data_IF_999414670927
#
_entry.id   IF_999414670927
#
_cell.length_a   1.000
_cell.length_b   1.000
_cell.length_c   1.000
_cell.angle_alpha   90.00
_cell.angle_beta   90.00
_cell.angle_gamma   90.00
#
_symmetry.space_group_name_H-M   'P 1'
#
loop_
_entity.id
_entity.type
_entity.pdbx_description
1 polymer ?
#
# COMPACT_ATOMS: atom_id res chain seq x y z
N UNK A 1 -9.50 10.86 -17.48
CA UNK A 1 -8.43 11.56 -16.68
C UNK A 1 -8.73 12.61 -15.66
N UNK A 2 -9.85 13.83 -16.14
CA UNK A 2 -10.14 14.88 -15.13
C UNK A 2 -10.21 14.07 -13.75
N UNK A 3 -10.52 13.35 -13.53
CA UNK A 3 -10.41 12.86 -11.97
C UNK A 3 -9.13 12.31 -11.46
N UNK A 4 -8.02 12.24 -12.14
CA UNK A 4 -6.72 12.66 -11.61
C UNK A 4 -6.34 13.35 -10.46
N UNK A 5 -6.67 14.46 -11.14
CA UNK A 5 -6.30 16.14 -10.48
C UNK A 5 -7.54 16.00 -8.47
N UNK A 6 -8.02 15.41 -8.81
CA UNK A 6 -8.84 14.94 -7.73
C UNK A 6 -7.93 13.98 -6.25
N UNK A 7 -7.27 13.59 -7.08
CA UNK A 7 -6.34 12.40 -6.53
C UNK A 7 -4.87 13.51 -5.49
N UNK A 8 -4.19 14.40 -6.58
CA UNK A 8 -3.22 15.07 -5.28
C UNK A 8 -4.02 16.32 -4.92
N UNK A 9 -2.95 16.34 -3.46
CA UNK A 9 -3.06 16.97 -2.24
C UNK A 9 -3.95 18.44 -2.64
N UNK A 10 -4.83 18.88 -1.53
CA UNK A 10 -5.93 19.93 -1.90
C UNK A 10 -4.84 21.26 -1.74
N UNK A 11 -3.68 20.95 -1.24
CA UNK A 11 -3.04 22.46 -1.08
C UNK A 11 -2.29 22.95 -2.27
N UNK A 12 -1.85 21.74 -3.10
CA UNK A 12 -1.45 21.08 -4.49
C UNK A 12 -2.44 22.01 -5.65
N UNK A 13 -3.62 21.37 -5.47
CA UNK A 13 -4.48 21.48 -6.10
C UNK A 13 -4.58 22.97 -5.95
N UNK A 14 -4.65 23.96 -5.62
CA UNK A 14 -5.01 25.09 -4.91
C UNK A 14 -4.00 25.95 -6.29
N UNK A 15 -2.62 25.43 -6.10
CA UNK A 15 -1.83 25.97 -6.64
C UNK A 15 -1.50 25.86 -8.56
N UNK A 16 -1.66 24.62 -8.60
CA UNK A 16 -1.60 24.20 -9.95
C UNK A 16 -2.46 22.93 -10.49
N UNK A 17 -4.11 23.17 -9.72
CA UNK A 17 -4.84 22.32 -10.53
C UNK A 17 -5.77 22.84 -11.89
N UNK A 18 -6.06 24.54 -11.91
CA UNK A 18 -6.24 24.88 -12.88
C UNK A 18 -5.31 24.73 -14.73
N UNK A 19 -3.96 24.87 -14.34
CA UNK A 19 -3.11 24.36 -15.02
C UNK A 19 -2.82 23.14 -15.51
N UNK A 20 -3.04 22.18 -14.45
CA UNK A 20 -2.94 21.12 -14.83
C UNK A 20 -4.33 20.20 -15.72
N UNK A 21 -5.51 21.43 -15.24
CA UNK A 21 -6.66 20.83 -16.12
C UNK A 21 -6.32 21.31 -17.61
N UNK A 22 -5.79 22.42 -17.98
CA UNK A 22 -5.38 22.71 -18.98
C UNK A 22 -5.06 21.87 -20.01
N UNK A 23 -3.81 21.76 -19.04
CA UNK A 23 -2.28 20.53 -19.98
C UNK A 23 -3.57 19.01 -20.14
N UNK A 24 -3.71 18.67 -19.09
CA UNK A 24 -5.05 17.01 -19.43
C UNK A 24 -5.91 17.29 -20.41
N UNK A 25 -6.80 18.81 -20.73
CA UNK A 25 -7.67 18.69 -21.53
C UNK A 25 -7.21 18.73 -23.03
N UNK A 26 -5.54 19.22 -23.23
CA UNK A 26 -4.86 19.45 -24.83
C UNK A 26 -4.52 18.29 -24.81
N UNK A 27 -3.90 17.31 -24.02
CA UNK A 27 -2.83 16.11 -24.10
C UNK A 27 -4.08 14.80 -24.40
N UNK A 28 -3.49 13.51 -25.33
CA UNK A 28 -4.63 12.93 -26.03
C UNK A 28 -4.36 11.65 -24.94
N UNK A 29 -4.80 10.72 -24.54
CA UNK A 29 -4.97 9.74 -23.59
C UNK A 29 -4.11 8.50 -24.19
N UNK A 30 -3.15 8.63 -23.64
CA UNK A 30 -1.79 7.73 -24.05
C UNK A 30 -1.25 6.94 -22.69
N UNK A 31 -1.36 5.95 -22.75
CA UNK A 31 -1.14 4.72 -21.33
C UNK A 31 0.08 5.56 -20.42
N UNK A 32 1.25 6.64 -21.26
CA UNK A 32 2.61 6.84 -20.82
C UNK A 32 1.84 8.27 -19.79
N UNK A 33 0.75 8.58 -20.32
CA UNK A 33 0.36 10.17 -19.54
C UNK A 33 -0.21 9.58 -18.41
N UNK A 34 -1.37 8.39 -18.36
CA UNK A 34 -2.02 7.39 -17.16
C UNK A 34 -0.62 7.69 -16.09
N UNK A 35 0.37 7.03 -16.75
CA UNK A 35 1.45 6.98 -15.44
C UNK A 35 2.11 7.81 -15.42
N UNK A 36 2.75 8.81 -16.11
CA UNK A 36 3.19 10.19 -15.56
C UNK A 36 2.14 10.87 -14.87
N UNK A 37 0.90 10.70 -14.70
CA UNK A 37 -0.23 11.55 -13.95
C UNK A 37 0.22 10.85 -12.48
N UNK A 38 0.07 9.41 -12.40
CA UNK A 38 0.62 8.97 -11.84
C UNK A 38 1.31 9.35 -10.69
N UNK A 39 2.86 9.28 -11.24
CA UNK A 39 4.09 9.21 -10.60
C UNK A 39 4.02 10.85 -9.78
N UNK A 40 3.32 12.10 -11.11
CA UNK A 40 3.38 13.28 -10.48
C UNK A 40 2.04 13.24 -9.26
N UNK A 41 1.66 12.41 -8.83
CA UNK A 41 0.11 12.28 -7.86
C UNK A 41 0.99 11.99 -6.07
N UNK A 42 2.10 10.83 -6.96
CA UNK A 42 2.78 10.54 -5.60
C UNK A 42 3.92 11.59 -5.73
N UNK A 43 4.54 11.99 -5.78
CA UNK A 43 5.33 13.06 -5.67
C UNK A 43 4.40 14.83 -4.85
N UNK A 44 3.15 14.90 -5.87
CA UNK A 44 2.77 16.05 -4.78
C UNK A 44 2.81 15.66 -3.32
N UNK A 45 2.24 14.47 -3.58
CA UNK A 45 1.91 13.97 -1.59
C UNK A 45 3.33 13.48 -1.22
N UNK A 46 4.17 13.12 -1.82
CA UNK A 46 5.52 13.14 -0.91
C UNK A 46 5.67 14.25 -0.62
N UNK A 47 5.73 15.84 -1.79
CA UNK A 47 6.48 16.87 -0.39
C UNK A 47 5.86 17.19 0.53
N UNK A 48 4.70 17.43 0.37
CA UNK A 48 3.01 17.80 1.08
C UNK A 48 3.59 16.86 2.70
N UNK A 49 3.18 15.67 2.38
CA UNK A 49 3.62 14.81 3.77
C UNK A 49 5.20 14.99 4.24
N UNK A 50 6.20 15.55 3.33
CA UNK A 50 7.58 15.27 3.91
C UNK A 50 7.38 17.27 5.12
N UNK A 51 6.32 18.59 4.26
CA UNK A 51 6.36 19.75 4.92
C UNK A 51 5.78 19.40 6.21
N UNK A 52 4.26 18.59 6.00
CA UNK A 52 4.15 18.25 7.69
C UNK A 52 4.96 16.81 8.13
N UNK A 53 5.73 17.30 8.75
CA UNK A 53 6.65 16.27 9.66
C UNK A 53 5.72 15.26 10.67
N UNK A 54 4.95 14.78 10.33
CA UNK A 54 3.80 14.20 11.11
C UNK A 54 3.96 12.41 11.13
N UNK A 55 4.31 12.27 10.18
CA UNK A 55 4.13 10.45 9.72
C UNK A 55 5.15 9.72 10.04
N UNK A 56 6.55 9.99 10.07
CA UNK A 56 7.57 9.21 10.55
C UNK A 56 7.62 8.56 11.60
N UNK A 57 7.17 8.92 12.72
CA UNK A 57 6.50 8.36 14.30
C UNK A 57 5.45 7.95 14.34
N UNK A 58 4.74 8.27 13.90
CA UNK A 58 3.19 7.06 14.08
C UNK A 58 2.87 6.41 13.14
N UNK A 59 3.55 6.23 12.27
CA UNK A 59 2.88 5.47 11.07
C UNK A 59 3.51 4.14 11.86
N UNK A 60 4.96 4.22 11.95
CA UNK A 60 5.80 2.87 12.60
C UNK A 60 4.99 2.23 13.59
N UNK A 61 4.61 2.93 14.56
CA UNK A 61 4.13 2.48 15.87
C UNK A 61 2.36 1.76 15.40
N UNK A 62 1.86 2.37 13.96
CA UNK A 62 0.50 1.77 13.77
C UNK A 62 0.91 0.69 12.96
N UNK A 63 1.59 0.23 12.04
CA UNK A 63 2.58 -0.85 12.17
C UNK A 63 2.75 -2.00 12.71
N UNK A 64 3.62 -1.33 13.45
CA UNK A 64 3.94 -2.67 14.59
C UNK A 64 2.79 -2.69 15.47
N UNK A 65 1.44 -1.88 15.81
CA UNK A 65 -0.02 -2.19 16.47
C UNK A 65 -0.64 -2.89 15.41
N UNK A 66 -0.81 -2.96 14.33
CA UNK A 66 -1.20 -3.72 13.51
C UNK A 66 -0.49 -5.43 13.05
N UNK A 67 0.55 -5.12 13.55
CA UNK A 67 1.55 -6.33 13.85
C UNK A 67 1.14 -7.26 14.71
N UNK A 68 1.18 -6.46 15.84
CA UNK A 68 0.47 -7.21 17.15
C UNK A 68 -0.64 -7.71 17.33
N UNK A 69 -1.79 -6.90 16.59
CA UNK A 69 -3.02 -7.65 16.48
C UNK A 69 -3.18 -8.97 15.65
N UNK A 70 -2.33 -9.27 14.57
CA UNK A 70 -1.81 -10.33 13.37
C UNK A 70 -1.82 -11.13 14.58
N UNK A 71 -0.44 -11.08 15.15
CA UNK A 71 0.13 -11.93 15.99
C UNK A 71 -1.15 -12.54 17.02
N UNK A 72 -1.89 -11.48 17.72
CA UNK A 72 -2.55 -11.54 18.76
C UNK A 72 -3.74 -12.60 18.43
N UNK A 73 -4.31 -12.12 16.98
CA UNK A 73 -5.58 -13.32 16.35
C UNK A 73 -5.15 -14.45 15.61
N UNK A 74 -4.09 -14.37 15.11
CA UNK A 74 -3.21 -15.98 14.77
C UNK A 74 -2.98 -17.09 16.18
N UNK A 75 -3.05 -16.22 16.92
CA UNK A 75 -2.70 -17.25 18.33
C UNK A 75 -3.51 -17.28 19.12
N UNK A 76 -5.26 -16.59 19.13
CA UNK A 76 -6.07 -17.40 19.66
C UNK A 76 -7.18 -17.80 18.76
N UNK A 77 -6.64 -17.50 16.96
CA UNK A 77 -7.47 -18.33 16.66
C UNK A 77 -6.66 -20.15 16.81
N UNK A 78 -5.59 -19.87 16.16
CA UNK A 78 -4.71 -21.72 17.01
C UNK A 78 -5.65 -22.29 18.22
N UNK A 79 -6.43 -21.09 19.07
CA UNK A 79 -6.65 -21.76 20.49
C UNK A 79 -7.95 -22.43 20.21
N UNK A 80 -8.60 -21.83 19.00
CA UNK A 80 -10.46 -21.81 18.66
C UNK A 80 -10.78 -22.77 17.62
N UNK A 81 -9.47 -23.97 17.34
CA UNK A 81 -9.96 -25.05 16.33
C UNK A 81 -10.43 -25.66 15.84
N UNK A 82 -11.57 -25.74 17.01
CA UNK A 82 -12.90 -26.39 16.64
C UNK A 82 -13.95 -26.47 16.10
N UNK A 83 -14.08 -24.54 15.71
CA UNK A 83 -14.93 -23.90 14.94
C UNK A 83 -15.48 -23.51 14.03
N UNK A 84 -14.12 -23.32 13.28
CA UNK A 84 -13.88 -22.43 12.24
C UNK A 84 -13.10 -23.61 11.05
N UNK A 85 -14.02 -23.38 9.96
CA UNK A 85 -13.23 -24.33 8.42
C UNK A 85 -11.79 -23.52 8.32
N UNK A 86 -11.00 -24.04 8.51
CA UNK A 86 -9.32 -23.98 8.34
C UNK A 86 -9.56 -23.26 7.13
N UNK A 87 -9.54 -23.38 5.67
CA UNK A 87 -9.42 -22.76 4.88
C UNK A 87 -9.84 -21.19 5.31
N UNK A 88 -11.15 -21.01 5.66
CA UNK A 88 -11.53 -19.42 5.96
C UNK A 88 -10.48 -18.65 6.88
N UNK A 89 -10.02 -19.59 7.46
CA UNK A 89 -8.54 -18.73 8.19
C UNK A 89 -7.21 -18.33 7.40
N UNK A 90 -7.34 -19.39 6.72
CA UNK A 90 -6.05 -19.23 5.60
C UNK A 90 -6.14 -18.70 4.91
N UNK A 91 -7.23 -17.91 4.26
CA UNK A 91 -7.95 -17.25 3.21
C UNK A 91 -7.84 -15.38 3.88
N UNK A 92 -7.90 -15.35 5.27
CA UNK A 92 -8.15 -14.01 5.90
C UNK A 92 -6.77 -13.37 6.24
N UNK A 93 -5.87 -14.83 6.32
CA UNK A 93 -4.14 -14.69 6.68
C UNK A 93 -3.66 -13.82 5.74
N UNK A 94 -4.42 -14.37 4.10
CA UNK A 94 -3.00 -14.22 3.16
C UNK A 94 -3.71 -12.76 2.45
N UNK A 95 -5.24 -12.52 2.44
CA UNK A 95 -5.92 -11.08 2.35
C UNK A 95 -5.09 -10.10 3.38
N UNK A 96 -5.04 -10.33 4.84
CA UNK A 96 -4.10 -9.44 5.65
C UNK A 96 -2.72 -9.66 5.24
N UNK A 97 -2.13 -10.62 5.12
CA UNK A 97 -0.26 -10.03 4.40
C UNK A 97 -0.71 -9.18 3.33
N UNK A 98 -1.52 -9.46 2.29
CA UNK A 98 -1.60 -9.11 1.14
C UNK A 98 -1.68 -7.42 1.04
N UNK A 99 -2.60 -7.12 1.84
CA UNK A 99 -3.08 -5.59 2.26
C UNK A 99 -1.97 -4.87 2.95
N UNK A 100 -1.09 -5.61 4.12
CA UNK A 100 -0.05 -5.13 4.84
C UNK A 100 1.25 -4.92 3.84
N UNK A 101 1.56 -6.04 3.08
CA UNK A 101 2.45 -5.70 2.02
C UNK A 101 2.34 -4.71 1.08
N UNK A 102 0.90 -4.19 1.05
CA UNK A 102 0.74 -2.84 0.39
C UNK A 102 0.92 -1.64 0.41
N UNK A 103 0.67 -1.68 1.52
CA UNK A 103 0.80 -0.17 2.86
C UNK A 103 1.91 0.11 2.98
N UNK A 104 2.72 -0.99 3.02
CA UNK A 104 4.35 -1.17 3.69
C UNK A 104 5.39 -1.14 2.23
N UNK A 105 4.67 -1.39 0.95
CA UNK A 105 4.99 -0.69 -0.85
C UNK A 105 4.72 0.34 -0.75
N UNK A 106 3.31 1.34 -0.35
CA UNK A 106 2.96 2.33 -0.77
C UNK A 106 3.92 3.01 0.17
N UNK A 107 4.31 3.25 1.58
CA UNK A 107 4.92 3.61 2.38
C UNK A 107 6.66 4.07 2.03
N UNK A 108 6.92 2.75 1.35
CA UNK A 108 8.26 2.56 0.78
C UNK A 108 8.54 3.66 -0.62
N UNK A 109 7.60 3.68 -1.16
CA UNK A 109 7.12 4.43 -2.36
C UNK A 109 7.35 5.72 -1.78
N UNK A 110 6.76 6.18 -0.99
CA UNK A 110 6.59 7.98 -0.19
C UNK A 110 7.85 8.30 0.63
N UNK A 111 8.59 6.99 1.09
CA UNK A 111 10.00 7.55 1.19
C UNK A 111 11.12 7.67 0.90
N UNK A 112 11.33 6.94 -0.19
CA UNK A 112 12.28 6.49 -1.08
C UNK A 112 12.34 7.08 -2.57
N UNK A 113 11.01 6.90 -2.87
CA UNK A 113 10.61 7.44 -4.26
C UNK A 113 10.28 5.87 -5.05
N UNK A 114 9.62 6.05 -6.08
CA UNK A 114 9.05 5.21 -6.66
C UNK A 114 9.76 3.89 -7.59
N UNK A 115 10.93 4.46 -7.83
CA UNK A 115 11.74 3.38 -8.92
C UNK A 115 12.56 2.49 -7.78
N UNK A 116 12.97 3.55 -6.42
CA UNK A 116 13.65 3.34 -5.11
C UNK A 116 13.05 1.87 -4.19
N UNK A 117 11.73 2.10 -4.46
CA UNK A 117 10.82 1.67 -3.74
C UNK A 117 10.33 0.35 -4.34
N UNK A 118 10.52 -0.08 -4.94
CA UNK A 118 10.86 -1.59 -5.80
C UNK A 118 12.09 -2.29 -5.69
N UNK A 119 12.79 -1.45 -5.40
CA UNK A 119 14.40 -2.30 -4.83
C UNK A 119 14.29 -2.38 -3.64
N UNK A 120 14.80 -4.00 -3.87
CA UNK A 120 14.97 -4.91 -2.12
C UNK A 120 15.95 -4.43 -1.57
N UNK A 121 16.63 -2.97 -1.87
CA UNK A 121 17.77 -2.35 -0.80
C UNK A 121 17.05 -2.18 0.40
N UNK A 122 16.03 -1.06 0.15
CA UNK A 122 15.33 -0.52 1.59
C UNK A 122 14.68 -1.96 2.62
N UNK A 123 14.67 -1.33 3.55
CA UNK A 123 14.03 -2.26 5.05
C UNK A 123 12.84 -2.36 4.74
N UNK A 124 11.27 -1.31 4.25
CA UNK A 124 10.56 -1.80 3.70
C UNK A 124 10.28 -2.53 2.72
N UNK A 125 11.15 -1.98 1.49
CA UNK A 125 11.18 -3.34 0.55
C UNK A 125 11.03 -4.92 0.75
N UNK A 126 12.23 -4.97 2.03
CA UNK A 126 12.19 -6.34 2.27
C UNK A 126 11.21 -6.59 3.57
N UNK A 127 10.41 -6.27 4.13
CA UNK A 127 9.19 -6.21 4.93
C UNK A 127 8.03 -6.44 4.42
N UNK A 128 7.90 -5.81 3.07
CA UNK A 128 6.60 -5.87 2.06
C UNK A 128 7.06 -6.91 1.21
N UNK A 129 8.34 -7.64 0.89
CA UNK A 129 8.31 -8.89 -0.21
C UNK A 129 8.19 -10.02 0.92
N UNK A 130 8.70 -9.80 1.95
CA UNK A 130 8.45 -10.96 2.78
C UNK A 130 6.93 -11.09 3.39
N UNK A 131 6.12 -9.50 3.68
CA UNK A 131 4.27 -9.94 3.41
C UNK A 131 4.08 -10.66 2.33
N UNK A 132 4.18 -10.23 0.81
CA UNK A 132 3.73 -11.44 -0.15
C UNK A 132 4.01 -12.53 0.00
N UNK A 133 5.21 -13.07 0.18
CA UNK A 133 5.82 -14.49 0.47
C UNK A 133 4.74 -15.22 1.49
N UNK A 134 4.30 -14.68 2.74
CA UNK A 134 3.49 -15.35 3.45
C UNK A 134 2.23 -15.11 3.13
N UNK A 135 1.61 -14.47 2.02
CA UNK A 135 0.31 -14.24 1.38
C UNK A 135 0.03 -15.23 0.33
N UNK A 136 1.72 -15.60 -0.13
CA UNK A 136 1.78 -16.52 -1.36
C UNK A 136 1.57 -18.28 -0.50
N UNK A 137 2.13 -18.51 0.32
CA UNK A 137 2.07 -19.52 1.47
C UNK A 137 0.63 -19.88 2.14
N UNK A 138 -0.07 -18.82 2.59
CA UNK A 138 -1.32 -18.79 3.24
C UNK A 138 -2.31 -19.36 1.78
N UNK A 139 -2.38 -18.16 1.01
CA UNK A 139 -3.44 -18.72 -0.83
C UNK A 139 -3.23 -19.71 -0.59
N UNK A 140 -1.70 -21.08 -1.30
CA UNK A 140 -1.66 -21.72 -1.54
C UNK A 140 -2.24 -22.98 -0.35
N UNK A 141 -2.06 -23.23 0.48
CA UNK A 141 -2.73 -23.34 1.87
C UNK A 141 -4.02 -23.66 1.93
N UNK A 142 -4.82 -22.22 1.18
CA UNK A 142 -6.17 -22.10 1.18
C UNK A 142 -6.51 -23.12 0.25
N UNK A 143 -6.00 -22.83 -0.80
CA UNK A 143 -6.56 -23.84 -1.86
C UNK A 143 -6.33 -25.27 -1.62
N UNK A 144 -5.18 -25.72 -1.32
CA UNK A 144 -5.12 -27.37 -0.69
C UNK A 144 -6.07 -27.53 0.44
N UNK A 145 -6.83 -26.90 0.74
CA UNK A 145 -7.67 -26.96 1.97
C UNK A 145 -8.99 -26.71 1.26
N UNK A 146 -9.56 -26.36 0.70
CA UNK A 146 -11.04 -25.79 -0.22
C UNK A 146 -11.01 -26.90 -1.30
N UNK A 147 -10.19 -27.56 -1.86
CA UNK A 147 -10.13 -28.67 -2.67
C UNK A 147 -9.72 -30.51 -2.16
#
# INVERSE_FOLDING_TARGET
MKWFIYLYPKSWRRRYGDELMEVIKQTDTSFKTIIDLLLGIIDAWHIELSERKVYGFRLSQLLTLIGLINVLVISKLISLREAILLEQIALIVAMLSFFLAIVVLVVNMFKVGIISAFSTNTRLAKISVGLMGSYAVFFITFLVLAN
#
